data_IF_361092732212
#
_entry.id   IF_361092732212
#
_cell.length_a   1.000
_cell.length_b   1.000
_cell.length_c   1.000
_cell.angle_alpha   90.00
_cell.angle_beta   90.00
_cell.angle_gamma   90.00
#
_symmetry.space_group_name_H-M   'P 1'
#
loop_
_entity.id
_entity.type
_entity.pdbx_description
1 polymer ?
#
# COMPACT_ATOMS: atom_id res chain seq x y z
N UNK A 1 -46.23 7.95 -32.74
CA UNK A 1 -45.35 7.01 -32.05
C UNK A 1 -44.02 7.67 -31.41
N UNK A 2 -43.50 8.65 -32.31
CA UNK A 2 -41.81 9.44 -32.00
C UNK A 2 -42.20 10.32 -30.33
N UNK A 3 -43.43 10.56 -30.36
CA UNK A 3 -43.53 11.27 -28.74
C UNK A 3 -43.78 10.43 -27.65
N UNK A 4 -44.03 9.20 -27.70
CA UNK A 4 -44.48 8.21 -27.00
C UNK A 4 -42.91 7.48 -26.93
N UNK A 5 -42.31 6.92 -27.73
CA UNK A 5 -40.62 6.88 -27.23
C UNK A 5 -39.53 7.78 -26.23
N UNK A 6 -39.66 9.30 -26.74
CA UNK A 6 -39.54 9.85 -26.29
C UNK A 6 -39.94 10.53 -25.09
N UNK A 7 -41.14 9.90 -24.71
CA UNK A 7 -40.92 9.94 -22.76
C UNK A 7 -40.41 8.73 -22.25
N UNK A 8 -40.32 7.28 -22.99
CA UNK A 8 -40.17 6.28 -22.70
C UNK A 8 -38.65 6.39 -22.18
N UNK A 9 -37.75 6.52 -23.10
CA UNK A 9 -36.13 7.24 -23.03
C UNK A 9 -36.40 7.81 -21.92
N UNK A 10 -36.97 8.95 -21.49
CA UNK A 10 -36.96 10.60 -20.43
C UNK A 10 -36.88 9.67 -19.49
N UNK A 11 -37.87 8.74 -19.43
CA UNK A 11 -37.94 8.06 -17.68
C UNK A 11 -37.18 6.94 -17.62
N UNK A 12 -36.74 6.30 -18.37
CA UNK A 12 -35.54 5.27 -18.36
C UNK A 12 -34.07 6.52 -17.49
N UNK A 13 -33.93 7.53 -17.83
CA UNK A 13 -32.53 8.30 -17.41
C UNK A 13 -32.96 9.26 -16.04
N UNK A 14 -34.30 8.70 -15.84
CA UNK A 14 -34.69 9.07 -14.44
C UNK A 14 -34.72 8.03 -13.21
N UNK A 15 -34.29 6.96 -13.72
CA UNK A 15 -34.39 5.69 -13.05
C UNK A 15 -33.09 5.41 -12.71
N UNK A 16 -31.83 6.11 -13.19
CA UNK A 16 -30.09 6.02 -12.77
C UNK A 16 -29.76 6.78 -11.73
N UNK A 17 -31.14 7.83 -11.13
CA UNK A 17 -30.03 8.17 -9.93
C UNK A 17 -29.87 6.92 -8.71
N UNK A 18 -28.15 7.22 -8.67
CA UNK A 18 -27.51 5.88 -7.86
C UNK A 18 -27.98 7.22 -6.44
N UNK A 19 -28.69 5.82 -5.16
CA UNK A 19 -28.65 6.12 -4.61
C UNK A 19 -27.14 5.90 -3.79
N UNK A 20 -26.46 6.93 -3.56
CA UNK A 20 -25.46 6.99 -2.68
C UNK A 20 -25.96 7.50 -1.45
N UNK A 21 -26.81 5.74 -0.53
CA UNK A 21 -27.23 5.77 0.58
C UNK A 21 -25.16 5.75 1.17
N UNK A 22 -25.17 6.26 1.77
CA UNK A 22 -24.07 6.64 2.90
C UNK A 22 -24.49 5.42 3.91
N UNK A 23 -23.75 4.80 4.14
CA UNK A 23 -23.52 3.39 4.77
C UNK A 23 -23.67 3.75 5.93
N UNK A 24 -25.31 3.38 6.98
CA UNK A 24 -25.26 4.07 8.44
C UNK A 24 -24.66 3.40 9.39
N UNK A 25 -23.11 3.28 9.45
CA UNK A 25 -22.52 2.76 10.59
C UNK A 25 -23.27 2.88 11.98
N UNK A 26 -23.67 3.71 12.53
CA UNK A 26 -24.64 3.88 13.65
C UNK A 26 -25.24 3.25 13.93
N UNK A 27 -25.90 2.32 13.15
CA UNK A 27 -27.23 1.41 13.02
C UNK A 27 -26.50 0.42 13.35
N UNK A 28 -25.31 0.01 13.25
CA UNK A 28 -24.50 -1.24 13.10
C UNK A 28 -24.08 -2.00 14.52
N UNK A 29 -24.24 -3.28 14.77
CA UNK A 29 -23.84 -4.09 15.69
C UNK A 29 -22.22 -3.90 15.76
N UNK A 30 -21.45 -4.05 16.92
CA UNK A 30 -20.34 -4.02 16.96
C UNK A 30 -19.71 -5.11 16.42
N UNK A 31 -20.34 -6.40 16.33
CA UNK A 31 -20.08 -7.55 15.45
C UNK A 31 -20.15 -7.10 13.93
N UNK A 32 -21.10 -6.95 13.68
CA UNK A 32 -21.51 -6.34 12.22
C UNK A 32 -20.35 -5.01 11.62
N UNK A 33 -19.90 -4.33 12.97
CA UNK A 33 -18.67 -3.27 12.58
C UNK A 33 -17.28 -3.87 11.97
N UNK A 34 -17.42 -4.87 13.02
CA UNK A 34 -16.23 -5.83 13.00
C UNK A 34 -15.74 -6.49 12.32
N UNK A 35 -17.38 -7.32 11.35
CA UNK A 35 -17.19 -8.18 10.09
C UNK A 35 -16.82 -7.07 9.25
N UNK A 36 -17.21 -6.21 8.71
CA UNK A 36 -17.65 -4.89 7.72
C UNK A 36 -15.77 -4.47 7.65
N UNK A 37 -15.14 -4.19 9.39
CA UNK A 37 -13.51 -4.06 9.23
C UNK A 37 -12.95 -4.89 8.34
N UNK A 38 -12.96 -5.98 8.72
CA UNK A 38 -12.17 -7.53 7.51
C UNK A 38 -12.41 -7.86 6.61
N UNK A 39 -13.45 -7.22 6.12
CA UNK A 39 -14.08 -7.39 5.02
C UNK A 39 -13.27 -6.13 4.23
N UNK A 40 -13.46 -4.92 4.58
CA UNK A 40 -13.12 -3.63 4.43
C UNK A 40 -11.18 -4.18 4.09
N UNK A 41 -10.66 -4.68 5.02
CA UNK A 41 -9.20 -4.70 5.18
C UNK A 41 -8.96 -5.77 3.76
N UNK A 42 -9.55 -6.65 4.09
CA UNK A 42 -10.01 -7.81 2.83
C UNK A 42 -9.74 -7.15 1.78
N UNK A 43 -10.05 -6.14 1.16
CA UNK A 43 -10.76 -5.75 -0.23
C UNK A 43 -9.26 -4.57 -0.13
N UNK A 44 -8.71 -3.72 0.55
CA UNK A 44 -8.05 -3.13 1.07
C UNK A 44 -6.57 -3.83 0.59
N UNK A 45 -6.42 -5.15 0.84
CA UNK A 45 -4.85 -5.85 0.91
C UNK A 45 -5.26 -6.68 -0.94
N UNK A 46 -6.14 -7.29 -1.27
CA UNK A 46 -6.64 -7.89 -2.50
C UNK A 46 -6.13 -6.58 -3.70
N UNK A 47 -6.85 -5.63 -3.38
CA UNK A 47 -6.86 -4.42 -4.52
C UNK A 47 -5.43 -3.38 -4.09
N UNK A 48 -4.59 -4.08 -3.00
CA UNK A 48 -3.40 -3.75 -2.67
C UNK A 48 -3.55 -1.65 -2.79
N UNK A 49 -4.30 -1.37 -2.22
CA UNK A 49 -4.62 0.09 -2.03
C UNK A 49 -3.91 1.01 -0.68
N UNK A 50 -3.27 1.65 -1.43
CA UNK A 50 -2.17 2.19 -0.21
C UNK A 50 -0.96 1.59 -0.19
N UNK A 51 -0.52 0.32 -1.30
CA UNK A 51 0.82 0.24 -1.50
C UNK A 51 1.35 0.48 -2.28
N UNK A 52 2.46 1.44 -2.35
CA UNK A 52 3.31 2.08 -3.21
C UNK A 52 4.42 1.22 -3.27
N UNK A 53 5.02 0.62 -4.85
CA UNK A 53 6.41 0.30 -4.79
C UNK A 53 7.54 1.35 -4.27
N UNK A 54 8.23 0.81 -3.97
CA UNK A 54 9.79 1.67 -3.28
C UNK A 54 11.00 0.89 -4.23
N UNK A 55 11.80 1.58 -4.99
CA UNK A 55 13.12 1.25 -5.46
C UNK A 55 14.04 1.44 -4.77
N UNK A 56 15.02 0.95 -5.07
CA UNK A 56 16.55 0.54 -4.08
C UNK A 56 17.14 2.45 -4.20
N UNK A 57 17.61 3.02 -3.71
CA UNK A 57 17.90 4.13 -3.09
C UNK A 57 17.98 4.81 -1.54
N UNK A 58 18.39 6.04 -1.35
CA UNK A 58 18.24 6.45 -0.21
C UNK A 58 17.21 7.83 -0.22
N UNK A 59 16.73 7.84 1.13
CA UNK A 59 15.43 7.99 1.30
C UNK A 59 15.32 9.47 2.41
N UNK A 60 15.39 10.40 2.10
CA UNK A 60 15.44 11.35 3.25
C UNK A 60 13.95 11.79 3.91
N UNK A 61 14.05 11.75 5.43
CA UNK A 61 12.26 11.89 5.96
C UNK A 61 12.13 13.12 6.07
N UNK A 62 11.04 13.93 5.93
CA UNK A 62 10.59 15.41 5.69
C UNK A 62 10.53 15.53 4.28
N UNK A 63 11.46 14.57 3.21
CA UNK A 63 11.66 15.52 2.22
C UNK A 63 10.85 14.14 1.02
N UNK A 64 11.77 12.94 1.17
CA UNK A 64 11.46 12.02 -0.03
C UNK A 64 10.45 11.05 0.84
N UNK A 65 9.97 11.21 1.74
CA UNK A 65 8.79 10.46 2.74
C UNK A 65 8.52 11.22 4.11
N UNK A 66 7.32 11.42 4.14
CA UNK A 66 7.02 12.32 4.94
C UNK A 66 7.68 11.28 6.25
N UNK A 67 7.57 12.01 7.26
CA UNK A 67 7.42 11.12 8.73
C UNK A 67 6.38 10.17 9.11
N UNK A 68 6.48 9.40 9.88
CA UNK A 68 5.23 8.56 10.09
C UNK A 68 5.86 7.27 10.07
N UNK A 69 4.40 5.97 10.94
CA UNK A 69 4.72 4.66 10.77
C UNK A 69 4.13 4.10 9.32
N UNK A 70 5.44 3.35 8.85
CA UNK A 70 5.36 2.53 7.57
C UNK A 70 5.45 1.14 8.05
N UNK A 71 4.94 0.28 6.65
CA UNK A 71 5.02 -1.13 6.73
C UNK A 71 5.48 -1.58 5.43
N UNK A 72 6.81 -1.96 5.37
CA UNK A 72 7.81 -2.26 4.38
C UNK A 72 7.13 -4.34 4.02
N UNK A 73 7.07 -4.17 2.59
CA UNK A 73 6.65 -5.42 2.63
C UNK A 73 7.69 -6.10 1.36
N UNK A 74 8.45 -7.39 1.19
CA UNK A 74 9.34 -7.84 0.80
C UNK A 74 8.04 -8.90 -0.15
N UNK A 75 8.55 -8.29 -1.96
CA UNK A 75 7.58 -8.96 -2.70
C UNK A 75 8.62 -9.82 -3.64
N UNK A 76 8.03 -11.05 -4.00
CA UNK A 76 9.22 -11.57 -5.81
C UNK A 76 8.68 -10.29 -6.59
N UNK A 77 9.85 -10.83 -8.08
CA UNK A 77 9.78 -9.63 -8.95
C UNK A 77 8.87 -10.73 -9.87
N UNK A 78 9.11 -9.98 -11.43
CA UNK A 78 8.09 -10.19 -12.23
C UNK A 78 8.88 -11.68 -12.40
N UNK A 79 10.17 -11.69 -12.69
CA UNK A 79 10.71 -12.87 -13.14
C UNK A 79 10.55 -13.97 -12.20
N UNK A 80 9.48 -14.15 -11.28
CA UNK A 80 9.43 -15.25 -10.22
C UNK A 80 10.75 -15.46 -9.63
N UNK A 81 11.68 -15.12 -8.89
CA UNK A 81 12.99 -15.04 -8.21
C UNK A 81 12.10 -15.43 -6.90
N UNK A 82 11.98 -16.79 -6.48
CA UNK A 82 11.79 -16.92 -4.64
C UNK A 82 13.09 -15.98 -3.81
N UNK A 83 13.89 -15.90 -4.55
CA UNK A 83 14.99 -14.96 -3.37
C UNK A 83 14.78 -13.46 -3.52
N UNK A 84 13.87 -13.06 -2.36
CA UNK A 84 13.91 -11.61 -1.79
C UNK A 84 14.96 -11.28 -1.07
N UNK A 85 15.24 -9.90 -1.13
CA UNK A 85 16.28 -9.24 0.02
C UNK A 85 16.14 -8.07 -0.07
N UNK A 86 15.57 -7.48 1.37
CA UNK A 86 15.52 -6.51 1.49
C UNK A 86 16.31 -5.61 2.60
N UNK A 87 17.28 -4.96 2.93
CA UNK A 87 18.01 -4.58 3.34
C UNK A 87 17.19 -2.76 3.82
N UNK A 88 16.70 -2.94 4.98
CA UNK A 88 16.21 -1.58 5.46
C UNK A 88 17.50 -0.84 6.40
N UNK A 89 17.97 0.55 6.17
CA UNK A 89 18.53 0.73 7.07
C UNK A 89 18.33 1.96 7.91
N UNK A 90 17.80 3.03 8.38
CA UNK A 90 17.50 3.94 9.50
C UNK A 90 18.92 4.54 9.87
N UNK A 91 19.33 5.59 9.33
CA UNK A 91 20.37 6.80 9.94
C UNK A 91 20.01 7.92 10.34
N UNK A 92 20.62 8.57 10.77
CA UNK A 92 20.02 9.98 11.67
C UNK A 92 20.85 11.15 10.98
N UNK A 93 22.10 10.49 9.67
CA UNK A 93 22.39 11.67 8.85
C UNK A 93 22.92 11.40 7.63
N UNK A 94 22.96 12.01 6.30
CA UNK A 94 23.11 11.75 5.21
C UNK A 94 24.13 11.79 4.71
N UNK A 95 25.63 11.96 5.62
CA UNK A 95 26.85 11.43 5.58
C UNK A 95 27.03 10.29 5.91
N UNK A 96 26.66 9.27 6.47
CA UNK A 96 26.71 7.58 6.98
C UNK A 96 26.23 6.98 5.52
N UNK A 97 27.54 6.97 4.24
CA UNK A 97 27.24 6.07 3.41
C UNK A 97 26.83 4.71 4.28
N UNK A 98 25.88 3.92 3.54
CA UNK A 98 25.15 2.23 4.29
C UNK A 98 26.56 1.83 4.55
N UNK A 99 26.29 1.70 6.49
CA UNK A 99 27.56 1.53 6.81
C UNK A 99 26.49 0.64 7.66
N UNK A 100 26.45 -0.97 7.71
CA UNK A 100 25.67 -1.66 8.65
C UNK A 100 25.82 -1.41 9.61
N UNK A 101 27.06 -1.18 10.46
CA UNK A 101 27.05 -0.63 12.07
C UNK A 101 27.12 0.67 12.48
N UNK A 102 26.44 1.13 11.91
CA UNK A 102 26.07 2.83 11.90
C UNK A 102 24.48 2.70 12.30
N UNK A 103 23.94 2.20 11.07
CA UNK A 103 22.00 1.76 11.04
C UNK A 103 21.80 1.91 12.80
N UNK A 104 20.55 2.95 13.26
CA UNK A 104 20.19 2.77 14.23
C UNK A 104 18.99 1.78 14.22
N UNK A 105 18.61 1.38 12.64
CA UNK A 105 17.98 0.22 12.96
C UNK A 105 18.18 -0.97 11.67
N UNK A 106 18.44 -1.90 11.75
CA UNK A 106 18.58 -2.53 10.67
C UNK A 106 17.68 -3.87 10.45
N UNK A 107 16.73 -4.28 9.17
CA UNK A 107 16.07 -4.86 9.32
C UNK A 107 16.93 -5.98 7.62
N UNK A 108 16.25 -7.17 7.64
CA UNK A 108 16.47 -8.16 6.46
C UNK A 108 15.25 -8.71 6.05
N UNK A 109 14.26 -8.77 5.25
CA UNK A 109 13.19 -9.65 4.75
C UNK A 109 13.81 -10.18 4.01
N UNK A 110 14.11 -11.52 3.46
CA UNK A 110 14.50 -12.76 3.27
C UNK A 110 12.99 -13.27 2.28
N UNK A 111 12.37 -12.95 2.60
CA UNK A 111 10.97 -14.27 2.13
C UNK A 111 9.67 -13.11 1.72
N UNK A 112 8.88 -14.01 0.29
CA UNK A 112 8.22 -13.03 0.06
C UNK A 112 6.46 -13.00 0.96
N UNK A 113 6.45 -12.04 1.21
CA UNK A 113 5.34 -11.35 2.58
C UNK A 113 5.91 -10.65 3.38
N UNK A 114 6.72 -11.20 4.08
CA UNK A 114 7.89 -10.70 5.06
C UNK A 114 6.93 -8.92 4.84
N UNK A 115 6.71 -8.67 6.34
CA UNK A 115 6.78 -7.44 6.33
C UNK A 115 7.21 -6.65 7.70
N UNK A 116 7.32 -5.15 7.77
CA UNK A 116 8.15 -4.67 8.99
C UNK A 116 7.90 -3.43 8.85
N UNK A 117 7.34 -3.09 10.05
CA UNK A 117 7.02 -1.42 10.14
C UNK A 117 8.31 -0.68 10.94
N UNK A 118 8.21 0.84 10.57
CA UNK A 118 9.55 1.32 10.64
C UNK A 118 8.18 1.81 11.22
N UNK A 119 8.68 2.84 12.18
CA UNK A 119 8.63 4.96 12.52
C UNK A 119 9.69 5.61 11.71
N UNK A 120 9.64 6.19 11.37
CA UNK A 120 10.04 7.45 10.79
C UNK A 120 10.15 8.57 11.23
N UNK A 121 11.40 8.99 11.67
CA UNK A 121 10.83 10.44 12.12
C UNK A 121 11.81 11.28 11.03
N UNK A 122 11.57 12.37 10.86
CA UNK A 122 12.10 13.79 10.58
C UNK A 122 13.19 14.08 10.67
N UNK A 123 14.27 14.21 9.39
CA UNK A 123 15.78 14.23 9.39
C UNK A 123 16.47 12.99 9.44
N UNK A 124 15.60 11.69 10.04
CA UNK A 124 16.43 10.60 9.53
C UNK A 124 16.30 9.85 7.65
N UNK A 125 16.73 9.58 7.63
CA UNK A 125 17.49 8.46 6.32
C UNK A 125 17.22 7.32 6.12
N UNK A 126 16.38 6.90 5.34
CA UNK A 126 16.15 5.44 5.06
C UNK A 126 16.97 5.02 3.95
N UNK A 127 17.76 3.85 4.10
CA UNK A 127 18.70 3.20 3.03
C UNK A 127 17.61 1.98 2.57
N UNK A 128 17.43 1.75 1.37
CA UNK A 128 17.32 1.04 0.79
C UNK A 128 17.97 -0.12 0.00
N UNK A 129 17.99 -1.29 0.03
CA UNK A 129 19.07 -1.96 -0.49
C UNK A 129 18.22 -3.65 -1.12
N UNK A 130 17.78 -3.31 -2.42
CA UNK A 130 17.44 -4.40 -3.53
C UNK A 130 18.14 -5.57 -4.11
N UNK A 131 18.78 -6.60 -3.63
CA UNK A 131 20.26 -7.38 -4.31
C UNK A 131 19.10 -8.41 -5.24
N UNK A 132 17.87 -8.53 -4.81
CA UNK A 132 17.03 -9.50 -5.52
C UNK A 132 15.35 -9.44 -4.86
N UNK A 133 13.95 -9.54 -5.63
CA UNK A 133 12.63 -9.38 -5.57
C UNK A 133 12.16 -7.81 -5.80
N UNK A 134 11.46 -7.29 -5.07
CA UNK A 134 10.72 -6.06 -4.70
C UNK A 134 10.22 -5.70 -3.52
N UNK A 135 10.25 -4.82 -3.24
CA UNK A 135 9.66 -4.41 -1.94
C UNK A 135 8.61 -2.78 -2.16
N UNK A 136 7.60 -2.79 -1.71
CA UNK A 136 6.59 -1.87 -1.58
C UNK A 136 5.91 -1.80 -0.38
N UNK A 137 5.35 -0.67 0.16
CA UNK A 137 5.29 0.12 1.79
C UNK A 137 3.99 0.50 1.27
N UNK A 138 3.53 0.69 2.97
CA UNK A 138 2.06 1.00 3.04
C UNK A 138 2.51 2.10 4.13
N UNK A 139 1.59 3.21 4.20
CA UNK A 139 1.92 4.46 5.34
C UNK A 139 0.51 3.97 6.61
N UNK A 140 0.69 3.90 7.73
CA UNK A 140 -0.20 3.20 8.62
C UNK A 140 -0.02 2.17 9.02
N UNK A 141 -1.12 1.74 9.81
CA UNK A 141 -0.70 0.14 10.24
C UNK A 141 -1.65 -0.44 9.38
N UNK A 142 -2.17 -0.49 8.29
CA UNK A 142 -3.13 -0.59 7.97
C UNK A 142 -3.29 -2.17 6.74
N UNK A 143 -2.31 -2.31 5.81
CA UNK A 143 -2.14 -2.90 5.11
C UNK A 143 -1.00 -3.61 5.06
N UNK A 144 -0.53 -4.95 5.37
CA UNK A 144 -0.20 -6.00 4.79
C UNK A 144 -0.12 -6.32 3.22
N UNK A 145 1.20 -5.75 2.12
CA UNK A 145 1.11 -5.48 1.09
C UNK A 145 1.59 -6.92 0.61
N UNK A 146 0.30 -8.10 0.99
CA UNK A 146 0.65 -9.73 0.50
C UNK A 146 0.75 -9.95 -1.25
N UNK A 147 1.28 -10.73 -1.41
CA UNK A 147 1.68 -11.27 -3.17
C UNK A 147 -0.25 -11.56 -3.42
N UNK A 148 -0.42 -11.07 -4.50
CA UNK A 148 -1.40 -11.13 -5.61
C UNK A 148 -1.99 -10.17 -6.26
N UNK A 149 -0.99 -9.06 -5.92
CA UNK A 149 -1.11 -7.60 -7.29
C UNK A 149 -0.38 -7.96 -8.60
N UNK A 150 -1.09 -8.60 -9.74
CA UNK A 150 -0.68 -8.08 -11.06
C UNK A 150 -0.86 -6.35 -11.15
N UNK A 151 0.17 -5.79 -10.80
CA UNK A 151 0.00 -4.65 -11.50
C UNK A 151 -0.66 -4.59 -12.72
N UNK A 152 -1.45 -4.06 -13.03
CA UNK A 152 -1.96 -4.04 -14.81
C UNK A 152 -0.88 -3.29 -15.21
N UNK A 153 -0.24 -3.86 -16.23
CA UNK A 153 0.81 -3.37 -17.34
C UNK A 153 0.37 -2.25 -18.03
N UNK A 154 0.11 -1.17 -17.33
CA UNK A 154 -0.18 -0.23 -18.38
C UNK A 154 0.38 -0.25 -19.92
N UNK A 155 0.59 -1.21 -20.46
CA UNK A 155 0.84 -1.14 -21.96
C UNK A 155 0.79 0.17 -22.72
N UNK A 156 1.35 1.03 -22.68
CA UNK A 156 0.95 2.12 -23.87
C UNK A 156 1.64 1.66 -25.08
#
# INVERSE_FOLDING_TARGET
MKKVLCLLVALLIAGSIAFADTVDLSSMSDDELTTLMAQVDSEIINRGIGCTPISEGVYAVGVSLEQGGYTFTAQQDASGNDYVWVYLGVFNDEKDVWDKDKAVTKISLTEAGKSYHLDLKEGQILHITIPGGTCVYSKGNTAQCTKGQRSGIIET
#
